data_IF_718541181195
#
_entry.id   IF_718541181195
#
_cell.length_a   1.000
_cell.length_b   1.000
_cell.length_c   1.000
_cell.angle_alpha   90.00
_cell.angle_beta   90.00
_cell.angle_gamma   90.00
#
_symmetry.space_group_name_H-M   'P 1'
#
loop_
_entity.id
_entity.type
_entity.pdbx_description
1 polymer ?
#
# COMPACT_ATOMS: atom_id res chain seq x y z
N UNK A 1 -2.48 32.62 -2.38
CA UNK A 1 -1.44 31.19 -1.99
C UNK A 1 -0.68 30.99 -2.55
N UNK A 2 0.97 30.20 -1.78
CA UNK A 2 1.85 30.04 -2.67
C UNK A 2 2.15 28.58 -1.89
N UNK A 3 2.14 27.69 -3.08
CA UNK A 3 2.82 26.50 -2.34
C UNK A 3 4.22 26.54 -2.74
N UNK A 4 5.14 25.62 -1.58
CA UNK A 4 6.83 26.15 -1.26
C UNK A 4 7.40 24.71 -1.48
N UNK A 5 8.36 24.05 -2.02
CA UNK A 5 9.04 23.69 -1.23
C UNK A 5 9.95 23.76 -0.43
N UNK A 6 10.35 23.16 0.98
CA UNK A 6 10.47 24.23 1.92
C UNK A 6 10.59 25.84 1.66
N UNK A 7 11.48 26.54 1.33
CA UNK A 7 11.40 28.15 1.04
C UNK A 7 11.58 28.11 0.03
N UNK A 8 11.22 27.62 -1.27
CA UNK A 8 11.50 28.05 -2.58
C UNK A 8 10.04 28.12 -3.01
N UNK A 9 9.50 28.78 -3.80
CA UNK A 9 8.31 29.09 -4.01
C UNK A 9 7.89 28.48 -5.66
N UNK A 10 6.80 27.52 -5.82
CA UNK A 10 6.80 26.47 -6.67
C UNK A 10 6.16 26.61 -7.93
N UNK A 11 4.68 27.68 -6.86
CA UNK A 11 3.54 28.24 -7.95
C UNK A 11 3.06 29.22 -6.78
N UNK A 12 1.87 29.96 -7.76
CA UNK A 12 1.10 30.71 -6.96
C UNK A 12 -0.32 30.83 -7.55
N UNK A 13 -1.36 30.49 -6.78
CA UNK A 13 -2.77 30.07 -6.61
C UNK A 13 -3.89 30.88 -6.07
N UNK A 14 -5.20 30.92 -6.29
CA UNK A 14 -6.27 31.29 -5.59
C UNK A 14 -7.41 30.52 -5.72
N UNK A 15 -8.46 30.26 -3.82
CA UNK A 15 -8.97 29.72 -3.89
C UNK A 15 -10.29 30.19 -4.97
N UNK A 16 -10.77 29.49 -5.52
CA UNK A 16 -12.25 29.61 -6.44
C UNK A 16 -13.31 28.62 -5.64
N UNK A 17 -14.21 29.78 -5.46
CA UNK A 17 -15.31 29.30 -4.95
C UNK A 17 -16.20 28.18 -5.51
N UNK A 18 -17.23 26.83 -5.34
CA UNK A 18 -17.42 26.53 -4.00
C UNK A 18 -16.27 26.18 -3.66
N UNK A 19 -15.67 25.34 -4.75
CA UNK A 19 -14.54 23.86 -4.24
C UNK A 19 -13.47 24.15 -5.13
N UNK A 20 -11.95 24.76 -5.04
CA UNK A 20 -11.25 24.47 -6.35
C UNK A 20 -10.26 25.63 -5.52
N UNK A 21 -8.98 25.41 -6.77
CA UNK A 21 -7.94 26.03 -7.42
C UNK A 21 -7.94 26.73 -8.79
N UNK A 22 -7.21 28.13 -8.71
CA UNK A 22 -6.84 28.59 -10.16
C UNK A 22 -5.56 28.88 -9.98
N UNK A 23 -4.70 28.33 -10.57
CA UNK A 23 -3.35 28.72 -10.98
C UNK A 23 -2.79 29.67 -11.24
N UNK A 24 -2.34 30.67 -10.52
CA UNK A 24 -1.93 31.86 -11.43
C UNK A 24 -0.50 31.94 -12.05
N UNK A 25 0.56 31.83 -11.50
CA UNK A 25 1.38 31.64 -11.86
C UNK A 25 2.21 30.16 -11.29
N UNK A 26 3.20 29.79 -12.52
CA UNK A 26 4.27 28.62 -12.24
C UNK A 26 5.49 29.13 -12.46
N UNK A 27 6.59 28.79 -11.11
CA UNK A 27 7.95 29.28 -11.20
C UNK A 27 8.35 28.35 -12.00
N UNK A 28 9.06 28.07 -13.26
CA UNK A 28 9.55 27.74 -13.97
C UNK A 28 10.78 27.04 -14.08
N UNK A 29 11.29 28.09 -13.21
CA UNK A 29 13.21 27.25 -12.68
C UNK A 29 13.02 26.20 -11.58
N UNK A 30 12.09 26.73 -10.80
CA UNK A 30 11.80 25.30 -9.54
C UNK A 30 10.83 23.96 -10.08
N UNK A 31 10.38 24.34 -11.12
CA UNK A 31 9.50 23.05 -11.84
C UNK A 31 9.79 21.23 -11.56
N UNK A 32 11.29 21.06 -11.53
CA UNK A 32 11.53 20.09 -11.00
C UNK A 32 10.96 19.72 -10.00
N UNK A 33 10.97 20.53 -8.87
CA UNK A 33 10.49 20.49 -7.33
C UNK A 33 9.05 20.05 -7.45
N UNK A 34 8.25 20.40 -8.41
CA UNK A 34 6.65 19.97 -8.40
C UNK A 34 6.39 19.09 -7.57
N UNK A 35 5.26 18.39 -6.72
CA UNK A 35 4.98 17.32 -6.19
C UNK A 35 5.10 16.23 -7.18
N UNK A 36 5.84 14.95 -6.91
CA UNK A 36 5.93 14.19 -8.19
C UNK A 36 4.36 13.57 -8.64
N UNK A 37 3.65 13.12 -7.87
CA UNK A 37 2.20 13.30 -8.12
C UNK A 37 1.65 13.79 -9.14
N UNK A 38 1.76 14.71 -9.12
CA UNK A 38 1.83 16.21 -10.12
C UNK A 38 2.09 16.08 -11.73
N UNK A 39 2.77 15.02 -11.93
CA UNK A 39 3.52 14.10 -13.09
C UNK A 39 4.16 15.44 -13.97
N UNK A 40 5.16 16.50 -13.26
CA UNK A 40 5.46 17.89 -13.64
C UNK A 40 4.63 18.62 -14.22
N UNK A 41 3.41 18.67 -14.01
CA UNK A 41 2.16 19.79 -14.73
C UNK A 41 1.60 20.35 -13.49
N UNK A 42 1.36 21.74 -13.44
CA UNK A 42 0.67 22.40 -12.15
C UNK A 42 -0.43 23.30 -13.03
N UNK A 43 -1.51 22.75 -13.13
CA UNK A 43 -2.56 23.28 -13.77
C UNK A 43 -3.50 23.18 -12.02
N UNK A 44 -4.47 23.61 -12.65
CA UNK A 44 -5.77 23.70 -11.48
C UNK A 44 -6.30 22.15 -10.93
N UNK A 45 -6.39 21.37 -12.53
CA UNK A 45 -6.77 20.16 -11.59
C UNK A 45 -5.62 19.15 -10.80
N UNK A 46 -4.65 19.66 -11.43
CA UNK A 46 -3.54 18.63 -10.38
C UNK A 46 -3.13 19.16 -9.33
N UNK A 47 -3.37 20.73 -9.24
CA UNK A 47 -2.95 21.17 -7.68
C UNK A 47 -4.24 21.00 -6.68
N UNK A 48 -5.99 21.14 -6.95
CA UNK A 48 -6.87 20.60 -6.74
C UNK A 48 -6.85 19.59 -5.75
N UNK A 49 -6.18 18.38 -6.86
CA UNK A 49 -6.34 16.60 -6.58
C UNK A 49 -5.25 16.63 -5.25
N UNK A 50 -4.14 17.56 -5.61
CA UNK A 50 -2.99 17.40 -4.74
C UNK A 50 -3.22 18.01 -3.36
N UNK A 51 -3.92 18.94 -3.00
CA UNK A 51 -4.62 19.61 -2.24
C UNK A 51 -5.51 18.66 -1.41
N UNK A 52 -6.22 18.16 -2.15
CA UNK A 52 -7.41 16.66 -1.33
C UNK A 52 -6.49 16.14 -0.90
N UNK A 53 -5.65 15.61 -1.24
CA UNK A 53 -5.19 14.61 -0.87
C UNK A 53 -4.44 14.74 0.25
N UNK A 54 -3.67 16.02 0.51
CA UNK A 54 -3.25 16.26 2.02
C UNK A 54 -4.51 17.14 3.14
N UNK A 55 -5.78 16.80 2.91
CA UNK A 55 -6.31 16.23 4.02
C UNK A 55 -6.63 14.88 4.29
N UNK A 56 -6.64 15.05 5.86
CA UNK A 56 -7.33 14.02 6.11
C UNK A 56 -8.77 13.19 5.95
N UNK A 57 -8.27 11.82 5.27
CA UNK A 57 -9.48 10.98 4.96
C UNK A 57 -10.95 11.27 6.18
N UNK A 58 -12.09 11.53 5.33
CA UNK A 58 -13.36 11.40 6.05
C UNK A 58 -13.68 10.07 7.01
N UNK A 59 -13.63 9.24 6.32
CA UNK A 59 -13.82 7.72 7.54
C UNK A 59 -12.21 7.37 8.46
N UNK A 60 -11.22 8.44 8.64
CA UNK A 60 -10.15 8.47 9.69
C UNK A 60 -11.52 8.54 11.30
N UNK A 61 -10.80 7.30 11.78
CA UNK A 61 -12.01 7.50 12.98
C UNK A 61 -11.44 8.89 13.97
N UNK A 62 -12.21 9.38 14.53
CA UNK A 62 -12.35 10.58 15.55
C UNK A 62 -12.18 11.96 14.84
N UNK A 63 -12.24 11.74 13.29
CA UNK A 63 -11.91 12.64 12.32
C UNK A 63 -12.84 14.00 12.51
N UNK A 64 -14.17 13.55 12.48
CA UNK A 64 -15.66 14.21 12.63
C UNK A 64 -15.58 15.42 13.98
N UNK A 65 -15.26 14.92 15.02
CA UNK A 65 -15.09 15.14 16.61
C UNK A 65 -14.09 15.98 16.30
N UNK A 66 -12.57 15.88 15.97
CA UNK A 66 -11.89 16.32 15.70
C UNK A 66 -12.01 18.22 14.89
N UNK A 67 -12.98 17.75 13.67
CA UNK A 67 -13.08 18.81 12.86
C UNK A 67 -14.41 19.61 13.85
N UNK A 68 -15.39 19.38 14.55
CA UNK A 68 -16.28 20.16 15.10
C UNK A 68 -15.33 20.76 15.92
N UNK A 69 -14.35 20.29 17.11
CA UNK A 69 -13.98 21.33 17.93
C UNK A 69 -13.58 22.27 17.29
N UNK A 70 -12.42 22.59 16.02
CA UNK A 70 -11.94 23.38 15.17
C UNK A 70 -12.77 24.30 14.68
N UNK A 71 -14.34 24.03 14.36
CA UNK A 71 -15.32 24.84 13.80
C UNK A 71 -15.42 24.56 12.54
N UNK A 72 -14.61 23.43 11.81
CA UNK A 72 -14.33 23.05 10.22
C UNK A 72 -15.04 21.71 9.92
N UNK A 73 -15.12 21.59 8.38
CA UNK A 73 -16.13 20.89 8.29
C UNK A 73 -14.96 19.22 7.45
N UNK A 74 -14.72 18.37 8.30
CA UNK A 74 -13.89 17.20 7.17
C UNK A 74 -13.75 17.75 5.74
N UNK A 75 -14.91 18.56 5.15
CA UNK A 75 -15.06 18.40 3.25
C UNK A 75 -14.00 20.01 2.95
N UNK A 76 -14.06 20.69 4.06
CA UNK A 76 -13.44 21.95 4.14
C UNK A 76 -11.99 21.92 3.31
N UNK A 77 -11.70 21.70 2.51
CA UNK A 77 -9.94 21.48 1.89
C UNK A 77 -9.21 22.87 2.16
N UNK A 78 -10.32 23.75 1.69
CA UNK A 78 -9.48 25.23 1.88
C UNK A 78 -9.08 25.29 3.45
N UNK A 79 -10.27 25.50 4.26
CA UNK A 79 -10.09 26.21 5.81
C UNK A 79 -8.89 24.64 6.69
N UNK A 80 -8.99 23.28 6.15
CA UNK A 80 -8.21 22.54 6.40
C UNK A 80 -6.92 22.73 5.92
N UNK A 81 -6.43 23.31 4.82
CA UNK A 81 -5.15 23.66 4.20
C UNK A 81 -4.58 25.41 4.93
N UNK A 82 -5.34 26.02 4.97
CA UNK A 82 -5.09 27.31 5.76
C UNK A 82 -4.90 27.17 7.04
N UNK A 83 -5.58 26.10 8.00
CA UNK A 83 -5.37 25.93 9.30
C UNK A 83 -3.83 25.56 9.68
N UNK A 84 -3.37 24.06 8.83
CA UNK A 84 -2.59 23.28 9.07
C UNK A 84 -1.30 23.70 8.06
N UNK A 85 -0.98 25.10 6.93
CA UNK A 85 -0.35 24.69 5.69
C UNK A 85 -0.46 23.66 5.02
N UNK A 86 -1.22 22.73 5.41
CA UNK A 86 -0.88 21.59 3.96
C UNK A 86 0.38 21.07 4.75
N UNK A 87 1.05 21.02 5.71
CA UNK A 87 2.65 20.60 6.25
C UNK A 87 2.07 18.93 6.60
N UNK A 88 3.13 18.31 6.25
CA UNK A 88 3.24 16.51 6.68
C UNK A 88 3.97 16.37 6.81
N UNK A 89 4.45 14.87 7.51
CA UNK A 89 5.48 13.94 7.75
C UNK A 89 5.68 13.23 6.49
N UNK A 90 5.43 13.53 5.78
CA UNK A 90 5.62 12.92 4.43
C UNK A 90 6.90 13.60 3.25
N UNK A 91 6.69 14.52 3.34
CA UNK A 91 7.90 15.41 2.27
C UNK A 91 7.69 17.02 2.99
N UNK A 92 8.49 18.06 2.28
CA UNK A 92 8.93 19.16 2.71
C UNK A 92 7.82 20.18 2.16
N UNK A 93 6.82 19.93 1.21
CA UNK A 93 5.92 20.76 0.34
C UNK A 93 4.65 21.25 1.82
N UNK A 94 4.51 22.70 1.55
CA UNK A 94 3.60 23.63 2.15
C UNK A 94 3.31 24.91 1.85
N UNK A 95 2.13 25.21 1.98
CA UNK A 95 0.68 26.27 1.57
C UNK A 95 1.22 27.15 2.45
N UNK A 96 1.61 28.88 1.92
CA UNK A 96 1.33 30.02 2.44
C UNK A 96 0.99 31.08 1.91
N UNK A 97 0.07 32.48 3.02
CA UNK A 97 -0.25 33.40 2.08
C UNK A 97 0.58 34.24 1.12
N UNK A 98 -0.16 34.55 -0.01
CA UNK A 98 1.10 35.10 -0.76
C UNK A 98 1.78 36.56 -0.06
N UNK A 99 3.01 36.87 -0.17
CA UNK A 99 3.82 38.01 0.64
C UNK A 99 4.29 37.40 2.27
N UNK A 100 3.84 36.02 2.49
CA UNK A 100 4.63 35.53 3.78
C UNK A 100 5.34 35.48 3.98
N UNK A 101 6.54 35.84 4.83
CA UNK A 101 7.85 35.93 5.13
C UNK A 101 8.21 34.56 6.25
N UNK A 102 7.23 33.62 6.39
CA UNK A 102 7.43 32.45 7.05
C UNK A 102 8.35 31.59 6.72
N UNK A 103 9.53 31.37 7.52
CA UNK A 103 10.36 30.07 6.66
C UNK A 103 10.27 29.19 7.28
N UNK A 104 10.46 28.06 6.27
CA UNK A 104 10.12 26.37 6.52
C UNK A 104 10.92 26.03 7.63
N UNK A 105 12.22 26.55 8.01
CA UNK A 105 12.52 26.25 9.58
C UNK A 105 11.67 26.48 10.60
N UNK A 106 11.11 27.35 10.71
CA UNK A 106 10.07 28.01 11.85
C UNK A 106 8.31 27.04 11.94
N UNK A 107 8.46 25.94 10.85
CA UNK A 107 6.93 25.77 10.88
C UNK A 107 7.34 24.06 10.38
N UNK A 108 8.47 23.97 10.22
CA UNK A 108 8.22 22.31 9.64
C UNK A 108 7.99 21.07 10.91
N UNK A 109 7.27 19.82 10.25
CA UNK A 109 7.00 19.29 11.63
C UNK A 109 7.87 18.38 12.19
N UNK A 110 9.52 18.11 11.17
CA UNK A 110 10.67 17.28 11.26
C UNK A 110 11.02 17.87 12.75
N UNK A 111 11.27 19.05 13.22
CA UNK A 111 12.10 19.57 14.54
C UNK A 111 11.05 20.53 15.14
N UNK A 112 10.25 21.35 14.32
CA UNK A 112 8.72 21.92 15.70
C UNK A 112 8.15 20.69 16.33
N UNK A 113 7.67 21.47 17.53
CA UNK A 113 6.96 20.91 18.30
C UNK A 113 5.22 21.07 17.64
N UNK A 114 4.45 19.63 17.66
CA UNK A 114 3.09 20.23 17.41
C UNK A 114 2.55 19.37 18.40
N UNK A 115 0.84 19.97 18.39
CA UNK A 115 -0.31 19.43 19.79
C UNK A 115 -0.19 18.31 20.41
N UNK A 116 0.17 17.73 21.30
CA UNK A 116 -0.25 16.76 21.96
C UNK A 116 -1.84 16.70 22.28
N UNK A 117 -2.76 18.05 22.39
CA UNK A 117 -4.00 17.74 22.98
C UNK A 117 -4.55 17.75 21.39
N UNK A 118 -3.86 18.02 20.47
CA UNK A 118 -4.82 17.78 18.79
C UNK A 118 -4.63 16.01 18.98
N UNK A 119 -3.12 15.60 19.09
CA UNK A 119 -2.95 14.13 18.83
C UNK A 119 -3.86 13.09 19.67
N UNK A 120 -4.11 13.53 21.16
CA UNK A 120 -5.03 12.94 22.32
C UNK A 120 -6.75 13.12 21.34
N UNK A 121 -6.39 14.40 20.01
CA UNK A 121 -8.01 13.86 20.20
C UNK A 121 -8.26 13.02 19.01
N UNK A 122 -6.97 13.20 18.25
CA UNK A 122 -7.68 12.12 16.91
C UNK A 122 -7.37 10.88 17.26
N UNK A 123 -6.30 10.46 18.24
CA UNK A 123 -6.60 9.18 19.24
C UNK A 123 -7.83 8.39 19.72
N UNK A 124 -8.60 9.63 20.25
CA UNK A 124 -9.50 9.30 21.60
C UNK A 124 -10.84 9.84 20.81
N UNK A 125 -11.04 10.23 20.41
CA UNK A 125 -12.29 11.18 20.28
C UNK A 125 -12.69 12.16 21.40
N UNK A 126 -11.45 12.25 22.04
CA UNK A 126 -11.89 13.12 23.50
C UNK A 126 -10.05 13.97 23.76
N UNK A 127 -10.56 15.14 23.90
CA UNK A 127 -9.10 16.01 24.03
C UNK A 127 -9.75 17.12 25.56
N UNK A 128 -8.56 18.03 25.77
CA UNK A 128 -8.79 19.20 26.36
C UNK A 128 -9.83 20.16 25.41
N UNK A 129 -10.12 21.18 26.04
CA UNK A 129 -10.66 22.63 25.22
C UNK A 129 -9.50 23.21 24.39
N UNK A 130 -9.60 23.49 23.52
CA UNK A 130 -8.45 24.05 22.54
C UNK A 130 -9.18 25.46 22.00
N UNK A 131 -9.18 26.48 22.86
CA UNK A 131 -9.62 27.74 22.66
C UNK A 131 -8.17 28.59 22.71
N UNK A 132 -7.10 28.36 22.39
CA UNK A 132 -5.91 29.23 22.24
C UNK A 132 -4.79 28.67 21.51
N UNK A 133 -4.04 29.00 20.34
CA UNK A 133 -3.37 29.07 19.30
C UNK A 133 -3.24 27.43 18.75
N UNK A 134 -4.03 27.73 17.98
CA UNK A 134 -3.58 26.72 16.96
C UNK A 134 -2.45 26.22 16.06
N UNK A 135 -1.73 25.49 16.67
CA UNK A 135 -0.35 24.56 16.26
C UNK A 135 -0.57 24.04 15.12
N UNK A 136 0.41 23.91 14.01
CA UNK A 136 0.50 23.22 13.21
C UNK A 136 0.58 21.91 13.84
N UNK A 137 -0.27 20.42 13.16
CA UNK A 137 0.06 19.21 13.70
C UNK A 137 0.02 18.18 12.28
N UNK A 138 0.97 17.07 12.24
CA UNK A 138 0.30 15.68 11.24
C UNK A 138 -0.81 15.24 11.52
N UNK A 139 -1.83 15.33 12.33
CA UNK A 139 -2.82 14.57 12.25
C UNK A 139 -3.63 15.25 10.98
N UNK A 140 -3.66 16.39 10.76
CA UNK A 140 -4.16 16.63 9.59
C UNK A 140 -4.20 16.37 8.63
N UNK A 141 -3.19 15.76 7.91
CA UNK A 141 -2.27 15.31 6.71
C UNK A 141 -2.11 13.72 6.74
N UNK A 142 -2.35 12.69 8.05
CA UNK A 142 -1.81 11.96 8.49
C UNK A 142 -3.24 10.54 7.69
N UNK A 143 -2.81 9.85 6.99
CA UNK A 143 -3.45 8.91 5.69
C UNK A 143 -4.12 7.71 7.05
N UNK A 144 -5.06 6.80 6.68
CA UNK A 144 -5.48 5.60 6.98
C UNK A 144 -6.57 6.02 7.85
N UNK A 145 -7.79 4.67 8.22
CA UNK A 145 -8.85 4.63 9.13
C UNK A 145 -8.73 4.51 10.52
N UNK A 146 -7.90 3.61 11.10
CA UNK A 146 -7.42 3.61 12.53
C UNK A 146 -7.52 4.46 13.05
N UNK A 147 -7.60 4.47 14.11
CA UNK A 147 -7.16 6.00 15.04
C UNK A 147 -5.79 5.55 15.64
N UNK A 148 -5.30 6.50 15.39
CA UNK A 148 -3.57 6.75 15.48
C UNK A 148 -3.58 8.42 15.28
N UNK A 149 -2.36 8.39 15.85
CA UNK A 149 -1.55 9.82 16.38
C UNK A 149 0.46 10.21 16.37
N UNK A 150 0.32 10.83 15.85
CA UNK A 150 1.55 11.10 15.90
C UNK A 150 1.89 11.58 17.65
N UNK A 151 3.40 11.38 18.05
CA UNK A 151 3.86 12.32 19.18
C UNK A 151 5.45 11.95 19.24
N UNK A 152 5.71 12.95 19.94
CA UNK A 152 6.86 13.99 20.27
C UNK A 152 7.81 12.84 21.64
N UNK A 153 8.45 11.94 21.56
CA UNK A 153 8.49 11.65 23.09
C UNK A 153 10.40 11.80 23.17
N UNK A 154 10.82 12.06 23.61
CA UNK A 154 12.41 12.65 24.02
C UNK A 154 13.49 12.38 22.58
N UNK A 155 12.68 13.61 21.65
CA UNK A 155 12.99 14.28 20.59
C UNK A 155 12.55 13.22 19.55
N UNK A 156 12.02 12.34 19.34
CA UNK A 156 11.79 11.49 18.60
C UNK A 156 10.43 11.19 18.01
N UNK A 157 10.25 11.36 16.73
CA UNK A 157 8.69 11.03 16.51
C UNK A 157 8.40 9.73 16.03
N UNK A 158 7.18 9.50 16.88
CA UNK A 158 6.42 7.61 17.11
C UNK A 158 4.91 8.21 16.33
N UNK A 159 4.65 7.21 16.01
CA UNK A 159 3.44 7.06 15.53
C UNK A 159 2.85 5.57 16.25
N UNK A 160 1.70 5.96 16.82
CA UNK A 160 0.53 5.42 17.48
C UNK A 160 -0.23 5.14 17.28
N UNK A 161 -0.97 3.76 16.93
CA UNK A 161 -1.85 3.42 15.61
C UNK A 161 -2.31 1.94 16.41
N UNK A 162 -3.79 2.43 16.81
CA UNK A 162 -4.64 1.10 18.00
C UNK A 162 -5.29 0.18 16.56
N UNK A 163 -5.55 -0.79 17.58
CA UNK A 163 -6.19 -1.74 16.23
C UNK A 163 -7.78 -0.90 16.39
N UNK A 164 -8.39 -2.18 15.60
CA UNK A 164 -10.18 -1.97 15.44
C UNK A 164 -10.38 -1.91 16.85
N UNK A 165 -12.14 -1.97 16.53
CA UNK A 165 -12.60 -1.87 17.78
C UNK A 165 -14.24 -2.11 17.34
N UNK A 166 -14.80 -2.78 17.90
CA UNK A 166 -16.34 -3.11 17.88
C UNK A 166 -16.69 -4.84 18.13
N UNK A 167 -17.78 -5.41 17.94
CA UNK A 167 -18.02 -6.71 18.24
C UNK A 167 -17.59 -7.71 17.42
N UNK A 168 -17.32 -7.57 16.05
CA UNK A 168 -16.87 -8.07 15.25
C UNK A 168 -15.41 -8.23 14.75
N UNK A 169 -14.33 -7.25 15.27
CA UNK A 169 -13.28 -6.89 15.06
C UNK A 169 -12.40 -7.35 16.15
N UNK A 170 -11.28 -7.93 15.95
CA UNK A 170 -9.97 -8.40 16.78
C UNK A 170 -9.29 -7.74 17.56
N UNK A 171 -9.15 -6.13 17.16
CA UNK A 171 -7.84 -5.68 18.00
C UNK A 171 -6.94 -5.74 17.26
N UNK A 172 -5.90 -6.79 16.65
CA UNK A 172 -5.02 -7.70 16.81
C UNK A 172 -4.16 -7.03 16.14
N UNK A 173 -4.09 -5.98 15.05
CA UNK A 173 -3.56 -5.24 14.12
C UNK A 173 -2.25 -4.66 14.58
N UNK A 174 -1.94 -4.39 16.21
CA UNK A 174 -1.00 -3.64 16.86
C UNK A 174 -0.19 -5.04 16.85
N UNK A 175 -0.30 -6.17 17.14
CA UNK A 175 0.33 -7.52 17.40
C UNK A 175 1.01 -7.57 16.01
N UNK A 176 -0.06 -7.32 14.78
CA UNK A 176 0.53 -8.23 13.51
C UNK A 176 1.59 -7.34 13.27
N UNK A 177 1.64 -5.54 13.59
CA UNK A 177 2.82 -5.42 12.87
C UNK A 177 4.19 -5.40 13.79
N UNK A 178 3.92 -6.02 14.77
CA UNK A 178 4.93 -5.96 16.27
C UNK A 178 5.60 -7.53 16.04
N UNK A 179 4.91 -8.16 15.22
CA UNK A 179 5.39 -9.59 15.24
C UNK A 179 5.69 -9.33 14.07
N UNK A 180 5.14 -8.79 12.87
CA UNK A 180 5.72 -8.96 11.04
C UNK A 180 6.95 -7.94 11.10
N UNK A 181 7.29 -7.20 12.18
CA UNK A 181 8.22 -6.37 11.74
C UNK A 181 10.11 -7.45 12.38
N UNK A 182 9.32 -7.88 13.45
CA UNK A 182 10.44 -9.46 13.75
C UNK A 182 10.63 -10.29 12.65
N UNK A 183 9.76 -10.89 11.79
CA UNK A 183 10.09 -11.33 10.70
C UNK A 183 10.50 -10.84 9.65
N UNK A 184 10.25 -9.54 9.62
CA UNK A 184 10.92 -8.58 8.08
C UNK A 184 12.48 -8.76 8.74
N UNK A 185 12.98 -8.63 9.84
CA UNK A 185 14.00 -8.18 10.93
C UNK A 185 14.97 -9.19 10.44
N UNK A 186 14.17 -10.77 10.52
CA UNK A 186 14.99 -12.00 10.58
C UNK A 186 15.08 -12.34 8.82
N UNK A 187 13.99 -11.78 8.03
CA UNK A 187 14.73 -11.77 6.45
C UNK A 187 15.35 -11.00 6.29
N UNK A 188 16.36 -9.69 6.95
CA UNK A 188 17.33 -8.92 6.38
C UNK A 188 16.34 -7.58 5.64
N UNK A 189 14.72 -7.83 5.41
CA UNK A 189 14.34 -6.94 4.61
C UNK A 189 14.39 -5.52 5.21
N UNK A 190 14.52 -4.32 4.42
CA UNK A 190 14.46 -3.20 4.90
C UNK A 190 12.91 -2.28 5.46
N UNK A 191 12.53 -2.29 6.82
CA UNK A 191 11.35 -2.45 7.36
C UNK A 191 11.48 -1.37 8.25
N UNK A 192 10.29 -0.65 8.79
CA UNK A 192 9.94 -0.12 10.09
C UNK A 192 9.51 -1.19 11.46
N UNK A 193 10.66 -0.43 12.15
CA UNK A 193 10.36 -1.42 13.66
C UNK A 193 9.20 -1.33 14.44
N UNK A 194 8.41 -1.85 14.49
CA UNK A 194 7.49 -1.54 15.78
C UNK A 194 7.90 -2.09 17.06
N UNK A 195 7.09 -1.29 17.87
CA UNK A 195 6.97 -1.34 19.02
C UNK A 195 5.05 -1.75 19.80
N UNK A 196 5.13 -2.28 21.17
CA UNK A 196 3.48 -2.12 21.50
C UNK A 196 3.96 -1.38 22.28
N UNK A 197 2.38 -0.79 23.14
CA UNK A 197 2.19 0.36 24.22
C UNK A 197 1.03 0.29 24.25
N UNK A 198 0.47 1.19 25.87
CA UNK A 198 -0.37 1.85 25.76
C UNK A 198 -0.68 3.23 25.43
N UNK A 199 -1.94 3.69 24.67
CA UNK A 199 -2.09 5.16 24.58
C UNK A 199 -3.52 5.60 25.18
N UNK A 200 -3.76 6.21 25.82
CA UNK A 200 -5.29 6.42 26.14
C UNK A 200 -6.36 5.25 26.82
N UNK A 201 -5.72 4.20 27.03
CA UNK A 201 -6.33 3.19 27.64
C UNK A 201 -5.95 1.78 27.04
N UNK A 202 -5.93 2.18 25.04
CA UNK A 202 -5.96 1.43 24.27
C UNK A 202 -4.47 0.70 23.80
N UNK A 203 -4.61 -0.25 23.91
CA UNK A 203 -3.24 -1.18 22.94
C UNK A 203 -2.94 -0.27 21.68
N UNK A 204 -1.58 -0.31 21.61
CA UNK A 204 -1.17 0.41 19.98
C UNK A 204 -0.22 -0.78 19.69
N UNK A 205 0.48 -0.40 18.40
CA UNK A 205 1.38 -0.77 17.58
C UNK A 205 2.32 1.02 17.72
N UNK A 206 3.39 1.06 18.15
CA UNK A 206 4.07 2.35 17.80
C UNK A 206 5.32 1.99 17.03
N UNK A 207 5.70 2.87 16.46
CA UNK A 207 6.74 2.96 15.18
C UNK A 207 7.62 4.36 15.16
N UNK A 208 9.04 4.44 14.68
CA UNK A 208 9.25 5.38 14.60
C UNK A 208 8.52 6.36 13.10
N UNK A 209 9.16 7.86 13.04
CA UNK A 209 8.94 8.32 11.79
C UNK A 209 10.17 7.68 11.15
N UNK A 210 10.05 6.98 9.59
CA UNK A 210 10.73 6.88 8.42
C UNK A 210 11.01 7.69 7.66
N UNK A 211 10.56 9.23 7.37
CA UNK A 211 10.96 10.02 7.03
C UNK A 211 11.96 11.05 7.71
N UNK A 212 11.91 12.27 6.44
CA UNK A 212 12.98 13.03 7.33
C UNK A 212 12.62 14.52 6.44
N UNK A 213 12.94 15.65 6.70
CA UNK A 213 13.44 16.66 6.20
C UNK A 213 14.41 16.46 4.55
N UNK A 214 15.45 15.46 5.19
CA UNK A 214 15.92 14.84 3.86
C UNK A 214 15.06 13.69 2.86
N UNK A 215 14.46 12.75 3.40
CA UNK A 215 13.92 12.00 2.90
C UNK A 215 12.06 12.18 2.75
N UNK A 216 11.45 11.85 1.60
CA UNK A 216 10.24 12.47 1.97
C UNK A 216 9.21 10.55 1.45
N UNK A 217 8.19 10.58 1.58
CA UNK A 217 7.40 9.41 1.14
C UNK A 217 6.37 9.61 0.44
N UNK A 218 6.10 8.73 -1.06
CA UNK A 218 5.08 8.82 -1.86
C UNK A 218 4.54 7.66 -1.95
N UNK A 219 3.16 7.87 -2.18
CA UNK A 219 2.54 6.48 -2.27
C UNK A 219 2.76 5.53 -3.37
N UNK A 220 2.82 4.52 -4.02
CA UNK A 220 2.72 4.48 -5.31
C UNK A 220 1.94 4.51 -6.27
N UNK A 221 0.52 4.22 -5.80
CA UNK A 221 -0.50 4.61 -6.46
C UNK A 221 -0.96 6.10 -6.71
N UNK A 222 0.12 7.06 -6.34
CA UNK A 222 0.02 8.15 -6.90
C UNK A 222 1.06 8.71 -7.43
N UNK A 223 1.76 7.81 -7.90
CA UNK A 223 3.21 8.22 -8.81
C UNK A 223 3.02 6.95 -9.95
N UNK A 224 2.65 5.87 -10.12
CA UNK A 224 2.16 5.10 -11.05
C UNK A 224 0.95 4.23 -11.08
N UNK A 225 0.63 3.48 -11.88
CA UNK A 225 -0.16 3.03 -12.11
C UNK A 225 -0.33 1.56 -11.67
N UNK A 226 -1.22 0.60 -10.95
CA UNK A 226 -1.04 -0.30 -10.23
C UNK A 226 -0.39 -1.63 -11.20
N UNK A 227 -0.57 -1.32 -12.67
CA UNK A 227 0.23 -2.64 -13.22
C UNK A 227 1.70 -2.24 -13.38
N UNK A 228 2.00 -1.54 -13.44
CA UNK A 228 3.28 -0.65 -13.41
C UNK A 228 4.32 -0.70 -11.96
N UNK A 229 3.45 -0.62 -10.99
CA UNK A 229 3.97 -0.95 -9.84
C UNK A 229 4.19 -2.47 -9.21
N UNK A 230 3.30 -3.25 -10.18
CA UNK A 230 3.36 -4.88 -9.84
C UNK A 230 4.61 -5.65 -10.22
N UNK A 231 5.01 -4.30 -11.65
CA UNK A 231 6.33 -5.28 -12.23
C UNK A 231 7.73 -4.34 -11.44
N UNK A 232 7.47 -3.02 -11.16
CA UNK A 232 8.45 -2.41 -10.62
C UNK A 232 10.00 -3.35 -9.61
N UNK A 233 10.72 -3.59 -9.71
CA UNK A 233 12.04 -4.56 -8.84
C UNK A 233 11.79 -4.27 -7.81
N UNK A 234 11.62 -2.59 -7.57
CA UNK A 234 11.96 -1.89 -6.30
C UNK A 234 11.26 -2.58 -4.82
N UNK A 235 9.50 -2.90 -5.30
CA UNK A 235 8.50 -3.60 -4.82
C UNK A 235 8.55 -4.62 -4.81
N UNK A 236 9.66 -6.01 -5.25
CA UNK A 236 9.62 -7.30 -5.38
C UNK A 236 9.74 -7.66 -3.69
N UNK A 237 10.41 -7.30 -3.46
CA UNK A 237 10.78 -7.06 -1.51
C UNK A 237 9.73 -7.20 -0.34
N UNK A 238 8.54 -6.48 -0.88
CA UNK A 238 7.70 -6.11 0.23
C UNK A 238 6.58 -6.98 -0.37
N UNK A 239 6.20 -7.53 -1.69
CA UNK A 239 5.28 -8.16 -1.99
C UNK A 239 5.61 -9.84 -1.63
N UNK A 240 7.21 -10.25 -1.95
CA UNK A 240 7.41 -11.59 -1.23
C UNK A 240 6.87 -11.66 0.21
N UNK A 241 7.52 -10.30 1.13
CA UNK A 241 7.01 -10.39 2.63
C UNK A 241 5.48 -10.73 2.82
N UNK A 242 4.84 -10.10 2.31
CA UNK A 242 3.47 -10.13 2.13
C UNK A 242 2.79 -11.51 1.96
N UNK A 243 3.85 -12.06 0.82
CA UNK A 243 3.43 -13.71 0.78
C UNK A 243 3.88 -14.24 2.26
N UNK A 244 4.68 -14.18 2.49
CA UNK A 244 5.51 -14.99 4.22
C UNK A 244 3.97 -14.59 5.04
N UNK A 245 4.44 -13.32 5.31
CA UNK A 245 3.31 -13.45 6.39
C UNK A 245 1.58 -13.27 6.22
N UNK A 246 1.28 -13.19 4.90
CA UNK A 246 0.22 -13.22 4.42
C UNK A 246 -0.61 -12.15 4.65
N UNK A 247 -0.14 -11.14 4.44
CA UNK A 247 -1.00 -9.68 4.48
C UNK A 247 -1.61 -9.27 3.23
N UNK A 248 -3.06 -9.38 3.52
CA UNK A 248 -4.25 -9.03 2.90
C UNK A 248 -4.54 -8.14 3.10
N UNK A 249 -3.88 -6.95 2.61
CA UNK A 249 -4.02 -5.06 2.76
C UNK A 249 -3.35 -4.74 2.10
N UNK A 250 -2.51 -5.09 1.61
CA UNK A 250 -1.49 -4.47 0.45
C UNK A 250 -1.62 -3.75 -0.46
N UNK A 251 -2.13 -2.36 -0.58
CA UNK A 251 -2.75 -1.56 -1.41
C UNK A 251 -1.92 -0.47 -1.84
N UNK A 252 -2.01 0.29 -2.59
CA UNK A 252 -0.96 1.25 -3.09
C UNK A 252 -0.78 2.46 -2.50
N UNK A 253 -1.80 2.62 -1.10
CA UNK A 253 -1.52 3.59 -0.17
C UNK A 253 -0.45 3.25 0.80
N UNK A 254 -0.28 1.63 0.96
CA UNK A 254 0.59 1.69 2.14
C UNK A 254 2.16 0.95 1.30
N UNK A 255 2.77 1.10 0.67
CA UNK A 255 3.89 0.99 0.09
C UNK A 255 4.22 1.69 -1.20
N UNK A 256 5.72 2.36 -1.36
CA UNK A 256 5.84 3.54 -1.78
C UNK A 256 7.16 4.15 -2.57
N UNK A 257 7.66 5.43 -2.77
CA UNK A 257 9.29 5.23 -3.10
C UNK A 257 9.39 6.52 -1.84
N UNK A 258 10.81 6.05 -0.98
CA UNK A 258 11.75 7.23 -0.79
C UNK A 258 12.18 8.47 -2.04
N UNK A 259 11.84 9.67 -1.90
CA UNK A 259 12.16 10.27 -2.33
C UNK A 259 13.29 11.46 -1.61
N UNK A 260 14.51 12.04 -2.32
CA UNK A 260 15.32 12.66 -2.06
C UNK A 260 14.31 14.32 -1.95
N UNK A 261 14.53 14.67 -0.76
CA UNK A 261 13.46 16.17 -1.04
C UNK A 261 14.68 17.48 -1.35
N UNK A 262 16.24 16.98 -1.46
CA UNK A 262 17.32 17.89 -2.11
C UNK A 262 16.99 17.93 -3.77
N UNK A 263 16.96 16.63 -4.18
CA UNK A 263 16.95 16.73 -5.24
C UNK A 263 15.77 16.69 -6.16
N UNK A 264 14.21 16.05 -5.53
CA UNK A 264 13.47 15.55 -5.52
C UNK A 264 13.25 14.20 -6.62
N UNK A 265 14.32 13.35 -6.21
CA UNK A 265 14.81 12.56 -7.23
C UNK A 265 13.90 11.00 -6.35
N UNK A 266 13.52 10.10 -7.01
CA UNK A 266 13.26 8.67 -6.39
C UNK A 266 14.60 7.94 -5.88
N UNK A 267 14.80 7.83 -4.83
CA UNK A 267 16.26 6.70 -4.11
C UNK A 267 16.21 5.35 -4.08
N UNK A 268 14.44 4.93 -3.72
CA UNK A 268 14.35 3.77 -3.73
C UNK A 268 13.39 3.19 -3.29
N UNK A 269 12.81 2.07 -2.79
CA UNK A 269 11.22 1.84 -2.23
C UNK A 269 11.20 1.90 -0.88
N UNK A 270 10.24 2.63 -0.38
CA UNK A 270 10.07 2.78 1.20
C UNK A 270 10.57 1.63 2.27
N UNK A 271 10.89 1.79 3.23
CA UNK A 271 10.64 0.20 4.09
C UNK A 271 9.45 -0.01 3.99
N UNK A 272 9.32 -1.33 4.45
CA UNK A 272 8.03 -1.78 4.85
C UNK A 272 7.43 -1.78 5.67
N UNK A 273 6.16 -1.35 5.66
CA UNK A 273 5.03 -0.71 6.84
C UNK A 273 4.04 -1.27 6.70
N UNK A 274 2.97 -0.93 7.59
CA UNK A 274 1.52 -1.40 7.57
C UNK A 274 1.16 -3.00 7.70
N UNK A 275 1.62 -3.39 8.37
CA UNK A 275 1.47 -4.88 8.61
C UNK A 275 0.08 -5.14 9.44
N UNK A 276 -0.82 -5.18 9.74
CA UNK A 276 -1.34 -4.97 10.07
C UNK A 276 -2.75 -6.04 10.36
N UNK A 277 -2.88 -6.38 8.96
CA UNK A 277 -3.53 -7.02 8.18
C UNK A 277 -3.09 -8.68 8.00
N UNK A 278 -1.94 -8.42 8.76
CA UNK A 278 -0.97 -9.82 8.55
C UNK A 278 -1.29 -10.96 9.57
N UNK A 279 -0.69 -12.11 9.73
CA UNK A 279 -0.37 -13.10 11.04
C UNK A 279 -1.67 -13.30 11.52
N UNK A 280 -3.06 -13.58 10.51
CA UNK A 280 -4.19 -13.43 10.75
C UNK A 280 -4.76 -12.75 11.81
N UNK A 281 -4.17 -11.35 12.15
CA UNK A 281 -5.13 -11.05 13.18
C UNK A 281 -6.43 -10.30 12.70
N UNK A 282 -7.31 -10.74 12.07
CA UNK A 282 -8.29 -10.12 11.93
C UNK A 282 -8.97 -11.79 12.27
N UNK A 283 -8.71 -12.89 12.58
CA UNK A 283 -9.35 -14.31 12.86
C UNK A 283 -10.00 -13.93 14.73
N UNK A 284 -11.28 -14.33 14.71
CA UNK A 284 -11.45 -14.43 15.93
C UNK A 284 -11.01 -15.98 16.45
N UNK A 285 -10.88 -15.61 17.86
CA UNK A 285 -10.46 -16.95 18.74
C UNK A 285 -11.96 -16.76 19.11
N UNK A 286 -12.72 -18.05 18.47
CA UNK A 286 -13.96 -18.99 19.44
C UNK A 286 -13.98 -19.63 20.45
N UNK A 287 -14.65 -19.30 21.59
CA UNK A 287 -14.39 -20.50 22.83
C UNK A 287 -14.75 -21.38 22.51
N UNK A 288 -13.66 -22.00 23.07
CA UNK A 288 -14.11 -23.67 22.64
C UNK A 288 -13.63 -24.46 22.32
N UNK A 289 -12.97 -24.37 21.16
CA UNK A 289 -12.35 -24.96 19.95
C UNK A 289 -10.99 -25.39 20.18
N UNK A 290 -10.88 -26.72 19.39
CA UNK A 290 -9.82 -27.49 19.33
C UNK A 290 -8.79 -26.94 18.31
N UNK A 291 -7.35 -26.82 18.10
CA UNK A 291 -6.58 -26.46 16.99
C UNK A 291 -7.36 -26.33 15.68
N UNK A 292 -8.48 -26.91 15.52
CA UNK A 292 -9.38 -26.82 14.03
C UNK A 292 -9.48 -25.29 13.85
N UNK A 293 -9.72 -24.30 15.03
CA UNK A 293 -10.23 -22.88 14.58
C UNK A 293 -9.09 -22.12 13.25
N UNK A 294 -7.68 -22.30 13.49
CA UNK A 294 -7.43 -22.13 12.48
C UNK A 294 -7.58 -22.71 10.95
N UNK A 295 -8.58 -23.44 11.07
CA UNK A 295 -9.38 -23.89 9.61
C UNK A 295 -10.24 -22.86 9.05
N UNK A 296 -10.75 -22.62 9.75
CA UNK A 296 -11.49 -20.95 8.97
C UNK A 296 -10.57 -20.12 8.04
N UNK A 297 -9.08 -20.16 8.81
CA UNK A 297 -8.09 -19.44 7.90
C UNK A 297 -8.30 -19.73 6.04
N UNK A 298 -8.87 -21.65 6.13
CA UNK A 298 -8.56 -21.48 4.82
C UNK A 298 -9.63 -20.76 4.14
N UNK A 299 -10.88 -20.56 4.92
CA UNK A 299 -12.02 -19.76 4.06
C UNK A 299 -11.39 -18.43 3.86
N UNK A 300 -10.76 -18.09 4.87
CA UNK A 300 -9.79 -16.46 4.99
C UNK A 300 -9.32 -16.13 3.93
N UNK A 301 -8.33 -17.26 3.73
CA UNK A 301 -7.43 -17.39 2.62
C UNK A 301 -8.21 -17.57 0.89
N UNK A 302 -9.56 -17.69 1.07
CA UNK A 302 -9.86 -17.88 0.08
C UNK A 302 -10.52 -17.23 -0.46
N UNK A 303 -10.49 -16.03 0.43
CA UNK A 303 -11.29 -14.49 0.15
C UNK A 303 -10.05 -13.58 0.13
N UNK A 304 -8.93 -13.90 0.17
CA UNK A 304 -7.50 -13.04 0.09
C UNK A 304 -7.66 -13.15 -1.75
N UNK A 305 -6.94 -11.83 -2.32
CA UNK A 305 -7.15 -11.46 -3.50
C UNK A 305 -5.65 -12.40 -3.83
N UNK A 306 -6.00 -13.53 -4.66
CA UNK A 306 -5.06 -14.34 -4.87
C UNK A 306 -3.99 -13.88 -5.92
N UNK A 307 -4.57 -12.79 -6.77
CA UNK A 307 -3.91 -11.71 -8.06
C UNK A 307 -2.63 -11.84 -7.48
N UNK A 308 -2.29 -11.20 -6.09
CA UNK A 308 -1.38 -10.09 -5.21
C UNK A 308 -0.23 -11.51 -5.08
N UNK A 309 -0.89 -12.64 -4.83
CA UNK A 309 -0.06 -13.62 -3.89
C UNK A 309 0.45 -14.67 -5.24
N UNK A 310 -0.36 -15.19 -6.62
CA UNK A 310 -0.13 -15.73 -7.03
C UNK A 310 0.57 -14.96 -9.10
N UNK A 311 0.30 -13.77 -8.91
CA UNK A 311 1.57 -13.24 -9.72
C UNK A 311 2.51 -13.53 -9.12
N UNK A 312 2.78 -12.77 -7.83
CA UNK A 312 4.32 -12.71 -7.65
C UNK A 312 4.81 -14.61 -7.08
N UNK A 313 4.53 -15.68 -6.88
CA UNK A 313 4.46 -17.06 -7.27
C UNK A 313 4.62 -17.42 -8.09
N UNK A 314 4.35 -16.90 -9.28
CA UNK A 314 4.02 -16.59 -10.53
C UNK A 314 4.95 -16.00 -11.33
N UNK A 315 5.87 -15.52 -10.77
CA UNK A 315 7.35 -14.63 -11.81
C UNK A 315 8.05 -15.72 -12.37
N UNK A 316 8.54 -15.49 -13.67
CA UNK A 316 8.67 -16.34 -15.05
C UNK A 316 10.59 -16.43 -14.47
N UNK A 317 10.71 -16.68 -13.27
CA UNK A 317 12.42 -17.35 -12.92
C UNK A 317 12.42 -17.83 -11.96
N UNK A 318 11.28 -18.46 -10.99
CA UNK A 318 11.51 -18.88 -10.09
C UNK A 318 11.95 -18.25 -8.18
N UNK A 319 12.06 -18.79 -7.02
CA UNK A 319 13.14 -18.14 -6.00
C UNK A 319 13.95 -17.33 -6.27
N UNK A 320 14.39 -16.25 -6.64
CA UNK A 320 16.10 -16.23 -6.75
C UNK A 320 16.42 -16.37 -5.66
N UNK A 321 18.24 -16.36 -5.90
CA UNK A 321 19.12 -16.81 -4.30
C UNK A 321 18.72 -15.85 -3.35
N UNK A 322 18.68 -14.76 -3.53
CA UNK A 322 18.15 -14.08 -2.34
C UNK A 322 17.30 -13.91 -1.96
N UNK A 323 15.85 -14.17 -2.44
CA UNK A 323 14.73 -14.71 -1.88
C UNK A 323 14.94 -15.73 -0.91
N UNK A 324 15.52 -16.99 -1.36
CA UNK A 324 15.83 -18.43 -0.73
C UNK A 324 16.82 -17.86 0.69
N UNK A 325 17.98 -17.14 0.43
CA UNK A 325 18.46 -16.54 1.72
C UNK A 325 17.75 -15.99 2.76
N UNK A 326 16.82 -15.30 2.30
CA UNK A 326 15.41 -14.31 3.48
C UNK A 326 15.15 -15.63 3.90
N UNK A 327 14.61 -16.42 3.31
CA UNK A 327 13.83 -17.62 3.35
C UNK A 327 14.63 -18.61 4.68
N UNK A 328 15.54 -18.67 4.44
CA UNK A 328 16.69 -19.43 5.04
C UNK A 328 16.87 -18.54 6.78
N UNK A 329 16.88 -17.14 6.25
CA UNK A 329 16.73 -16.28 8.06
C UNK A 329 15.51 -16.93 8.62
N UNK A 330 14.60 -17.41 8.45
CA UNK A 330 13.25 -17.41 9.17
C UNK A 330 13.41 -19.40 9.94
N UNK A 331 14.40 -20.07 9.46
CA UNK A 331 14.49 -21.66 9.56
C UNK A 331 14.66 -21.16 11.30
N UNK A 332 13.56 -21.98 12.26
CA UNK A 332 13.31 -22.25 13.56
C UNK A 332 13.34 -20.50 13.90
N UNK A 333 12.60 -19.33 13.86
CA UNK A 333 12.38 -18.38 13.79
C UNK A 333 11.22 -18.65 14.98
N UNK A 334 11.35 -17.65 16.25
CA UNK A 334 10.54 -17.85 17.25
C UNK A 334 10.29 -16.23 17.28
N UNK A 335 9.12 -15.78 18.04
CA UNK A 335 8.89 -14.59 18.26
C UNK A 335 9.52 -14.19 19.37
N UNK A 336 10.15 -12.83 19.61
CA UNK A 336 10.67 -12.61 21.11
C UNK A 336 9.16 -11.55 21.35
N UNK A 337 8.59 -12.39 22.84
CA UNK A 337 7.46 -11.73 23.35
C UNK A 337 7.68 -10.31 23.76
N UNK A 338 6.29 -9.34 23.68
CA UNK A 338 6.70 -8.23 24.79
C UNK A 338 6.88 -8.59 26.15
N UNK A 339 7.68 -7.88 27.05
CA UNK A 339 7.42 -7.88 28.31
C UNK A 339 6.22 -7.91 29.00
N UNK A 340 5.29 -7.18 28.48
CA UNK A 340 3.63 -7.03 29.02
C UNK A 340 2.45 -6.91 28.05
N UNK A 341 2.74 -7.19 26.90
CA UNK A 341 1.74 -6.95 25.83
C UNK A 341 2.11 -8.13 24.77
N UNK A 342 1.09 -9.56 24.69
CA UNK A 342 1.46 -10.80 23.89
C UNK A 342 0.06 -11.16 23.98
N UNK A 343 -0.26 -11.90 22.70
CA UNK A 343 -1.45 -12.15 22.10
C UNK A 343 -1.44 -13.62 23.39
N UNK A 344 -2.32 -14.58 23.59
CA UNK A 344 -2.15 -15.93 24.29
C UNK A 344 -1.12 -16.74 23.43
N UNK A 345 -0.57 -17.79 24.17
CA UNK A 345 0.73 -18.80 23.89
C UNK A 345 0.20 -19.68 22.91
N UNK A 346 -0.57 -20.32 22.42
CA UNK A 346 -1.35 -20.63 21.61
C UNK A 346 -0.95 -20.10 20.10
N UNK A 347 -1.93 -19.06 20.27
CA UNK A 347 -2.07 -18.35 19.05
C UNK A 347 -0.46 -17.42 18.37
N UNK A 348 0.33 -17.15 19.39
CA UNK A 348 2.04 -17.03 18.96
C UNK A 348 2.54 -18.36 18.26
N UNK A 349 2.53 -19.44 19.06
CA UNK A 349 2.48 -20.79 18.40
C UNK A 349 1.69 -20.87 17.38
N UNK A 350 1.15 -21.08 16.97
CA UNK A 350 0.09 -21.17 15.54
C UNK A 350 0.59 -19.96 14.47
N UNK A 351 1.39 -18.67 14.95
CA UNK A 351 1.67 -17.90 14.41
C UNK A 351 3.16 -18.09 13.33
N UNK A 352 3.67 -18.87 15.05
CA UNK A 352 5.11 -19.56 14.16
C UNK A 352 5.57 -20.58 13.96
N UNK A 353 4.34 -21.79 13.33
CA UNK A 353 4.17 -22.77 12.84
C UNK A 353 3.73 -22.82 11.50
N UNK A 354 2.72 -21.40 11.49
CA UNK A 354 2.10 -20.94 10.09
C UNK A 354 3.28 -20.45 9.29
N UNK A 355 4.18 -19.28 9.91
CA UNK A 355 5.46 -19.24 9.23
C UNK A 355 6.56 -20.07 9.41
N UNK A 356 6.75 -21.41 9.48
CA UNK A 356 7.83 -22.00 9.26
C UNK A 356 6.82 -23.16 7.71
N UNK A 357 5.48 -23.44 8.02
CA UNK A 357 4.78 -23.66 6.65
C UNK A 357 4.61 -23.09 6.02
N UNK A 358 4.96 -22.22 6.02
CA UNK A 358 5.16 -21.02 4.39
C UNK A 358 5.86 -20.95 3.74
N UNK A 359 6.96 -20.68 4.57
CA UNK A 359 7.98 -21.35 4.12
C UNK A 359 8.39 -22.89 3.24
N UNK A 360 8.07 -23.66 3.89
CA UNK A 360 8.15 -24.81 2.89
C UNK A 360 7.20 -24.70 1.24
N UNK A 361 6.05 -24.17 1.88
CA UNK A 361 5.56 -24.12 0.65
C UNK A 361 6.02 -23.16 -0.26
N UNK A 362 6.83 -21.84 -0.02
CA UNK A 362 6.76 -21.08 -1.34
C UNK A 362 8.24 -21.85 -1.71
N UNK A 363 8.97 -22.63 -1.06
CA UNK A 363 9.99 -23.31 -1.44
C UNK A 363 9.55 -24.86 -2.30
N UNK A 364 8.72 -25.05 -1.91
CA UNK A 364 8.33 -26.09 -2.89
C UNK A 364 7.48 -25.58 -4.03
N UNK A 365 7.16 -24.29 -4.16
CA UNK A 365 6.72 -23.88 -5.45
C UNK A 365 7.87 -23.37 -6.35
N UNK A 366 8.92 -22.75 -5.69
CA UNK A 366 9.64 -21.96 -6.65
C UNK A 366 10.46 -23.27 -7.14
N UNK A 367 10.78 -24.76 -6.37
CA UNK A 367 11.43 -25.61 -6.86
C UNK A 367 10.32 -26.43 -7.96
N UNK A 368 9.24 -26.24 -8.29
CA UNK A 368 8.27 -26.51 -9.20
C UNK A 368 8.83 -25.48 -10.60
N UNK A 369 8.65 -24.15 -10.38
CA UNK A 369 8.80 -23.25 -11.49
C UNK A 369 10.29 -23.61 -11.99
N UNK A 370 10.94 -23.62 -11.14
CA UNK A 370 12.89 -24.18 -11.57
C UNK A 370 12.69 -25.15 -12.83
N UNK A 371 11.89 -26.27 -12.16
CA UNK A 371 11.51 -27.79 -12.74
C UNK A 371 11.31 -27.30 -14.50
N UNK A 372 10.40 -26.63 -14.27
CA UNK A 372 9.54 -25.93 -15.22
C UNK A 372 10.15 -24.90 -16.71
N UNK A 373 11.19 -24.31 -15.62
CA UNK A 373 12.14 -23.29 -16.25
C UNK A 373 13.13 -24.06 -17.65
N UNK A 374 13.62 -25.16 -16.55
CA UNK A 374 14.92 -26.31 -17.13
C UNK A 374 13.97 -26.78 -18.28
N UNK A 375 12.89 -27.20 -18.34
CA UNK A 375 11.80 -27.98 -19.16
C UNK A 375 11.51 -27.17 -20.70
N UNK A 376 11.81 -25.58 -20.39
CA UNK A 376 11.34 -25.00 -21.46
C UNK A 376 13.45 -24.14 -22.26
N UNK A 377 14.11 -24.28 -21.14
CA UNK A 377 15.43 -23.90 -21.43
C UNK A 377 15.57 -25.38 -22.22
N UNK A 378 15.09 -26.29 -22.22
CA UNK A 378 16.05 -27.52 -22.83
C UNK A 378 15.79 -27.94 -23.71
N UNK A 379 13.63 -27.51 -23.93
CA UNK A 379 13.00 -27.29 -25.24
C UNK A 379 13.68 -26.35 -26.48
N UNK A 380 14.18 -25.22 -26.02
CA UNK A 380 14.44 -24.02 -26.98
C UNK A 380 16.19 -24.49 -27.26
N UNK A 381 16.64 -25.52 -26.62
CA UNK A 381 18.21 -25.60 -26.87
C UNK A 381 17.74 -26.78 -27.95
N UNK A 382 17.26 -27.75 -28.08
CA UNK A 382 16.41 -28.52 -28.97
C UNK A 382 16.06 -27.86 -30.17
N UNK A 383 15.20 -27.05 -30.24
CA UNK A 383 14.95 -26.06 -31.29
C UNK A 383 16.23 -25.95 -31.61
N UNK A 384 16.90 -24.83 -31.07
CA UNK A 384 18.00 -24.53 -31.52
C UNK A 384 18.99 -25.42 -32.25
N UNK A 385 19.36 -26.40 -32.50
CA UNK A 385 19.81 -27.56 -32.98
C UNK A 385 19.28 -27.47 -34.23
N UNK A 386 18.17 -27.23 -34.50
CA UNK A 386 16.98 -27.73 -35.61
C UNK A 386 16.68 -26.93 -36.79
N UNK A 387 17.73 -25.40 -36.50
CA UNK A 387 17.54 -24.30 -37.70
C UNK A 387 16.39 -23.22 -38.00
N UNK A 388 16.19 -22.07 -37.25
CA UNK A 388 15.40 -21.08 -37.14
C UNK A 388 14.44 -21.03 -37.38
N UNK A 389 13.78 -20.39 -36.01
CA UNK A 389 12.49 -19.64 -35.68
C UNK A 389 12.65 -18.59 -35.22
N UNK A 390 12.08 -17.41 -35.38
CA UNK A 390 11.95 -16.51 -34.33
C UNK A 390 10.91 -16.64 -33.58
N UNK A 391 11.81 -15.64 -32.22
CA UNK A 391 11.20 -15.87 -30.97
C UNK A 391 10.04 -14.62 -31.22
N UNK A 392 8.73 -14.83 -31.81
CA UNK A 392 7.47 -13.80 -31.11
C UNK A 392 7.18 -13.89 -29.95
N UNK A 393 6.91 -12.50 -29.45
CA UNK A 393 6.25 -12.81 -27.91
C UNK A 393 5.14 -13.66 -27.36
N UNK A 394 4.71 -14.16 -26.36
CA UNK A 394 3.32 -15.11 -25.47
C UNK A 394 2.64 -14.02 -25.56
N UNK A 395 2.61 -13.38 -25.90
CA UNK A 395 1.17 -12.26 -25.90
C UNK A 395 -0.24 -13.14 -27.24
N UNK A 396 0.68 -13.92 -28.26
CA UNK A 396 -0.03 -14.72 -29.28
C UNK A 396 -0.62 -16.01 -28.88
N UNK A 397 0.13 -16.37 -27.58
CA UNK A 397 -0.08 -17.58 -27.42
C UNK A 397 -1.42 -17.81 -26.60
N UNK A 398 -1.52 -16.96 -25.78
CA UNK A 398 -2.63 -16.80 -24.85
C UNK A 398 -4.08 -15.79 -25.77
N UNK A 399 -3.87 -15.71 -26.43
CA UNK A 399 -5.17 -15.21 -27.62
C UNK A 399 -5.46 -16.17 -28.35
N UNK A 400 -4.48 -17.46 -28.72
CA UNK A 400 -4.98 -18.53 -29.46
C UNK A 400 -5.79 -19.47 -28.20
N UNK A 401 -5.37 -19.84 -26.98
CA UNK A 401 -5.86 -20.62 -26.13
C UNK A 401 -7.19 -19.84 -25.68
N UNK A 402 -7.36 -18.84 -26.05
CA UNK A 402 -8.92 -17.84 -25.47
C UNK A 402 -9.75 -18.55 -26.70
N UNK A 403 -9.29 -18.30 -28.47
CA UNK A 403 -10.23 -18.92 -28.97
C UNK A 403 -9.95 -20.35 -29.69
N UNK A 404 -8.99 -21.17 -28.75
CA UNK A 404 -9.52 -22.50 -29.15
C UNK A 404 -10.41 -22.88 -28.28
N UNK A 405 -10.67 -22.17 -27.00
CA UNK A 405 -11.16 -22.93 -26.20
C UNK A 405 -12.69 -22.40 -26.68
N UNK A 406 -12.99 -20.83 -27.00
CA UNK A 406 -14.32 -20.71 -27.78
C UNK A 406 -14.83 -21.39 -29.10
N UNK A 407 -13.62 -21.96 -29.93
CA UNK A 407 -14.26 -22.97 -31.08
C UNK A 407 -14.78 -24.18 -30.23
N UNK A 408 -14.58 -24.57 -29.13
CA UNK A 408 -14.37 -26.11 -28.19
C UNK A 408 -15.61 -25.97 -27.47
N UNK A 409 -15.83 -24.83 -27.11
CA UNK A 409 -17.29 -24.70 -26.08
C UNK A 409 -17.57 -22.76 -27.06
N UNK A 410 -18.65 -22.83 -27.70
CA UNK A 410 -19.02 -21.34 -27.96
C UNK A 410 -20.16 -20.65 -27.26
N UNK A 411 -20.42 -21.50 -26.09
CA UNK A 411 -21.12 -20.93 -25.28
C UNK A 411 -20.26 -20.86 -23.79
N UNK A 412 -19.01 -20.64 -24.04
CA UNK A 412 -17.86 -21.11 -22.67
C UNK A 412 -18.30 -19.01 -21.92
N UNK A 413 -18.11 -19.42 -20.38
CA UNK A 413 -18.47 -17.67 -20.03
C UNK A 413 -17.35 -17.31 -19.63
N UNK A 414 -16.77 -16.31 -19.34
CA UNK A 414 -15.78 -15.33 -18.64
C UNK A 414 -15.14 -15.72 -17.52
N UNK A 415 -16.07 -16.67 -16.89
CA UNK A 415 -15.34 -17.33 -15.80
C UNK A 415 -14.63 -18.48 -16.17
N UNK A 416 -15.58 -19.77 -16.68
CA UNK A 416 -15.31 -20.74 -17.02
C UNK A 416 -13.85 -20.53 -18.29
N UNK A 417 -13.94 -19.44 -18.65
CA UNK A 417 -12.55 -19.53 -19.73
C UNK A 417 -11.30 -19.52 -18.38
N UNK A 418 -11.62 -18.03 -17.28
CA UNK A 418 -10.51 -17.43 -16.39
C UNK A 418 -10.07 -18.74 -15.60
N UNK A 419 -11.01 -19.66 -15.27
CA UNK A 419 -10.79 -21.22 -14.14
C UNK A 419 -9.95 -22.29 -15.24
N UNK A 420 -10.18 -22.17 -16.70
CA UNK A 420 -9.36 -22.98 -17.41
C UNK A 420 -8.31 -22.66 -17.87
N UNK A 421 -8.18 -21.52 -17.92
CA UNK A 421 -6.62 -20.57 -18.36
C UNK A 421 -6.20 -20.52 -17.40
N UNK A 422 -6.73 -20.72 -15.96
CA UNK A 422 -5.63 -20.34 -14.35
C UNK A 422 -5.69 -19.05 -14.34
N UNK A 423 -6.45 -17.91 -14.99
CA UNK A 423 -6.20 -16.28 -15.23
C UNK A 423 -7.47 -15.31 -14.44
N UNK A 424 -7.00 -14.34 -14.09
CA UNK A 424 -8.23 -13.58 -13.49
C UNK A 424 -9.47 -13.15 -14.52
N UNK A 425 -10.84 -13.38 -14.17
CA UNK A 425 -12.12 -13.13 -15.07
C UNK A 425 -11.78 -11.69 -15.92
N UNK A 426 -11.21 -10.78 -14.97
CA UNK A 426 -11.21 -9.35 -15.45
C UNK A 426 -9.84 -9.04 -16.48
N UNK A 427 -9.00 -10.06 -16.93
CA UNK A 427 -7.83 -10.43 -17.74
C UNK A 427 -8.56 -11.37 -18.52
N UNK A 428 -9.10 -11.93 -18.41
CA UNK A 428 -9.95 -12.48 -19.74
C UNK A 428 -11.25 -11.65 -20.93
N UNK A 429 -11.79 -11.05 -19.61
CA UNK A 429 -13.00 -10.10 -20.27
C UNK A 429 -12.09 -8.75 -21.09
N UNK A 430 -10.82 -8.27 -20.61
CA UNK A 430 -9.95 -7.32 -21.36
C UNK A 430 -9.27 -8.18 -22.46
N UNK A 431 -9.01 -9.21 -22.28
CA UNK A 431 -8.31 -10.11 -23.75
C UNK A 431 -9.54 -10.12 -24.42
N UNK A 432 -10.82 -10.50 -24.32
CA UNK A 432 -11.73 -10.65 -25.05
C UNK A 432 -12.13 -9.44 -25.84
N UNK A 433 -12.35 -8.41 -25.27
CA UNK A 433 -12.34 -6.97 -25.69
C UNK A 433 -11.57 -6.52 -27.30
N UNK A 434 -9.90 -7.12 -26.61
CA UNK A 434 -9.20 -6.85 -27.65
C UNK A 434 -9.19 -7.47 -28.88
N UNK A 435 -10.10 -8.92 -28.53
CA UNK A 435 -9.64 -10.08 -30.04
C UNK A 435 -10.95 -9.69 -30.41
N UNK A 436 -12.18 -8.80 -29.90
CA UNK A 436 -13.48 -7.94 -30.47
C UNK A 436 -13.07 -7.12 -31.45
N UNK A 437 -12.23 -6.06 -30.53
CA UNK A 437 -11.68 -4.74 -31.32
C UNK A 437 -10.83 -5.23 -32.30
N UNK A 438 -10.24 -6.37 -32.64
CA UNK A 438 -9.37 -6.99 -33.53
C UNK A 438 -9.67 -7.67 -34.58
N UNK A 439 -11.50 -8.18 -34.30
CA UNK A 439 -12.05 -9.00 -35.33
C UNK A 439 -12.21 -10.28 -35.19
N UNK A 440 -10.97 -11.13 -34.29
CA UNK A 440 -10.79 -12.31 -34.53
C UNK A 440 -11.73 -12.87 -33.42
N UNK A 441 -12.36 -12.59 -32.56
CA UNK A 441 -13.57 -13.16 -32.29
C UNK A 441 -15.02 -11.98 -32.62
N UNK A 442 -16.16 -12.18 -32.73
CA UNK A 442 -17.64 -11.95 -31.93
C UNK A 442 -18.32 -12.32 -31.30
N UNK A 443 -19.70 -12.05 -31.01
CA UNK A 443 -20.51 -12.09 -30.54
C UNK A 443 -21.87 -12.43 -30.69
N UNK A 444 -22.49 -13.33 -30.75
CA UNK A 444 -23.43 -13.76 -31.80
C UNK A 444 -24.76 -13.69 -30.80
N UNK A 445 -25.52 -13.10 -31.14
CA UNK A 445 -27.29 -13.22 -30.36
C UNK A 445 -27.26 -11.92 -29.42
N UNK A 446 -28.07 -12.27 -27.90
CA UNK A 446 -28.06 -11.49 -27.06
C UNK A 446 -27.40 -12.01 -25.80
N UNK A 447 -27.30 -11.21 -24.35
CA UNK A 447 -26.29 -11.00 -23.63
C UNK A 447 -25.95 -12.49 -23.00
N UNK A 448 -27.87 -12.95 -22.43
CA UNK A 448 -27.74 -14.04 -22.02
C UNK A 448 -28.07 -15.74 -22.68
N UNK A 449 -27.88 -15.28 -23.97
CA UNK A 449 -28.25 -16.82 -24.41
C UNK A 449 -27.58 -16.48 -26.24
N UNK A 450 -26.42 -15.43 -26.39
CA UNK A 450 -25.73 -15.66 -27.35
C UNK A 450 -24.12 -16.90 -27.15
N UNK A 451 -23.41 -16.39 -28.36
CA UNK A 451 -22.53 -17.63 -28.51
C UNK A 451 -21.04 -16.54 -28.79
N UNK A 452 -20.04 -17.26 -28.90
CA UNK A 452 -18.66 -16.80 -29.07
C UNK A 452 -18.76 -17.27 -30.77
N UNK A 453 -18.24 -16.63 -31.89
CA UNK A 453 -17.84 -17.20 -33.05
C UNK A 453 -16.38 -16.57 -33.10
N UNK A 454 -15.21 -17.35 -33.17
CA UNK A 454 -13.94 -16.95 -33.84
C UNK A 454 -13.74 -16.89 -35.09
N UNK A 455 -13.49 -15.51 -35.62
CA UNK A 455 -13.38 -14.83 -37.31
C UNK A 455 -12.10 -15.38 -37.78
N UNK A 456 -11.15 -15.48 -37.05
CA UNK A 456 -9.74 -15.51 -37.46
C UNK A 456 -8.68 -16.44 -36.39
#
# INVERSE_FOLDING_TARGET
MVLRHRDRELLRFEWVEPQGVRVVSVNEAERRFLPLEMHGVANDETLWTWLTRRTVPRNRRNIEELMARIGLSSRNVKGIIELCRGLSLNDVYWVVPDGCEDSWKDFNLYENDFSNAIAQMAFSGVGPDFREQWTSSPEFTTNGMLAKCWRRIDGNVLLYKSGTEGASNTGFEPYSEFYASQIAEAMGLGHVAYGLSRFKGRLCSTCPLFTSDRYGYVPAGRVVSRDEALVDPRFADIFFFDAVIFNTDRHMGNFGYLVDNDTNEIVGAAPIFDNGYGLFSLALDRRGDSHDEFCDLRKFVSRVNPALYVKWLGFPGGLTKKMKERLDGLRGFRIKRHPRYNLPVRRIEAIEDFTQKRIREICEYGAKADDFLAIQADECTVNRAQGSVQCTHNSDSLSEQIKQNMRADPFITKIELADLLQISPRWVARKMKDLQASGEIRRVGADKNGHWEVCK
#
